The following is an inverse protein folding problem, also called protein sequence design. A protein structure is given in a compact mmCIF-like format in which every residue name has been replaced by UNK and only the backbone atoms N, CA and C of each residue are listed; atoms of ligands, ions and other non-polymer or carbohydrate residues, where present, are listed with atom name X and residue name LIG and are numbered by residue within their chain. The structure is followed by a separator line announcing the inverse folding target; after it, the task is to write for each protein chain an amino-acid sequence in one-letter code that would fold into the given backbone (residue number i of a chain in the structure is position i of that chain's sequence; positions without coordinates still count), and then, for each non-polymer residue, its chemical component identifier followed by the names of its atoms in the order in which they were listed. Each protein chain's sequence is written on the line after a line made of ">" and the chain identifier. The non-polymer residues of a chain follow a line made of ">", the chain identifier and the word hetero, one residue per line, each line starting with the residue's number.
data_IF_638860831067
#
_entry.id   IF_638860831067
#
_cell.length_a   1.000
_cell.length_b   1.000
_cell.length_c   1.000
_cell.angle_alpha   90.00
_cell.angle_beta   90.00
_cell.angle_gamma   90.00
#
_symmetry.space_group_name_H-M   'P 1'
#
loop_
_entity.id
_entity.type
_entity.pdbx_description
1 polymer ?
#
# COMPACT_ATOMS: atom_id res chain seq x y z
N UNK A 1 -16.14 9.23 -11.27
CA UNK A 1 -14.90 8.93 -10.60
C UNK A 1 -13.99 9.90 -10.06
N UNK A 2 -13.49 10.11 -9.30
CA UNK A 2 -12.35 10.72 -8.82
C UNK A 2 -10.99 10.97 -9.55
N UNK A 3 -10.40 11.47 -10.96
CA UNK A 3 -8.94 11.18 -11.48
C UNK A 3 -7.92 10.85 -10.68
N UNK A 4 -7.73 11.53 -9.14
CA UNK A 4 -6.79 11.86 -8.49
C UNK A 4 -6.43 10.42 -7.64
N UNK A 5 -8.13 9.96 -7.22
CA UNK A 5 -8.22 8.58 -6.50
C UNK A 5 -7.69 7.44 -6.84
N UNK A 6 -8.10 7.54 -8.47
CA UNK A 6 -8.02 6.57 -9.30
C UNK A 6 -6.06 6.20 -10.03
N UNK A 7 -5.45 7.44 -9.97
CA UNK A 7 -3.91 7.57 -9.82
C UNK A 7 -3.82 7.22 -9.04
N UNK A 8 -4.40 7.54 -7.86
CA UNK A 8 -3.41 7.08 -6.39
C UNK A 8 -3.68 4.93 -6.54
N UNK A 9 -4.93 4.79 -7.07
CA UNK A 9 -5.18 3.53 -6.96
C UNK A 9 -4.09 2.57 -7.73
N UNK A 10 -4.12 3.35 -9.15
CA UNK A 10 -2.85 2.48 -10.16
C UNK A 10 -1.82 2.78 -9.71
N UNK A 11 -1.26 3.43 -9.29
CA UNK A 11 0.37 3.68 -8.56
C UNK A 11 0.58 2.31 -7.72
N UNK A 12 -0.26 1.92 -6.30
CA UNK A 12 -0.51 1.09 -5.81
C UNK A 12 -0.45 -0.10 -6.13
N UNK A 13 -1.42 -0.20 -7.47
CA UNK A 13 -1.26 -1.92 -8.28
C UNK A 13 0.18 -1.34 -9.08
N UNK A 14 0.49 -0.83 -9.56
CA UNK A 14 1.99 -0.74 -10.14
C UNK A 14 2.86 -1.57 -8.98
N UNK A 15 2.93 -0.27 -8.11
CA UNK A 15 4.35 -0.94 -7.43
C UNK A 15 4.02 -2.05 -6.70
N UNK A 16 2.51 -2.40 -6.47
CA UNK A 16 2.44 -4.29 -5.86
C UNK A 16 3.23 -5.26 -7.17
N UNK A 17 2.68 -4.81 -8.69
CA UNK A 17 3.35 -5.59 -9.27
C UNK A 17 4.72 -5.73 -9.46
N UNK A 18 5.79 -4.87 -8.95
CA UNK A 18 7.35 -4.66 -9.38
C UNK A 18 7.51 -5.21 -7.73
N UNK A 19 6.85 -5.45 -6.89
CA UNK A 19 7.59 -6.49 -6.12
C UNK A 19 8.01 -7.92 -6.41
N UNK A 20 7.38 -8.61 -7.54
CA UNK A 20 7.29 -9.76 -8.11
C UNK A 20 8.72 -9.40 -9.19
N UNK A 21 9.23 -8.62 -9.45
CA UNK A 21 10.43 -8.09 -10.33
C UNK A 21 11.78 -7.85 -9.51
N UNK A 22 11.47 -7.83 -8.19
CA UNK A 22 12.42 -7.18 -7.53
C UNK A 22 13.81 -7.88 -7.34
N UNK A 23 15.05 -7.50 -7.84
CA UNK A 23 16.03 -8.36 -7.70
C UNK A 23 17.20 -8.33 -6.42
N UNK A 24 17.00 -7.20 -5.63
CA UNK A 24 17.78 -7.06 -4.55
C UNK A 24 16.75 -6.29 -3.42
N UNK A 25 17.26 -6.46 -2.46
CA UNK A 25 17.14 -5.90 -0.95
C UNK A 25 16.85 -4.70 -1.08
N UNK A 26 17.80 -3.62 -1.84
CA UNK A 26 17.64 -2.09 -2.07
C UNK A 26 16.45 -1.82 -3.00
N UNK A 27 15.74 -2.26 -3.59
CA UNK A 27 15.01 -2.16 -4.44
C UNK A 27 13.62 -2.40 -3.69
N UNK A 28 13.69 -3.67 -3.32
CA UNK A 28 12.40 -3.77 -2.65
C UNK A 28 12.01 -3.04 -1.61
N UNK A 29 12.88 -2.60 -0.44
CA UNK A 29 12.70 -1.83 0.42
C UNK A 29 12.03 -0.48 -0.05
N UNK A 30 12.51 -0.04 -1.22
CA UNK A 30 12.48 1.61 -2.13
C UNK A 30 10.76 1.33 -2.59
N UNK A 31 10.39 0.18 -2.88
CA UNK A 31 9.01 -0.39 -3.24
C UNK A 31 8.13 0.07 -1.83
N UNK A 32 8.78 -1.18 -0.98
CA UNK A 32 7.91 -1.36 0.49
C UNK A 32 7.10 0.06 0.83
N UNK A 33 8.12 0.79 0.63
CA UNK A 33 8.42 2.13 1.60
C UNK A 33 7.31 3.61 0.75
N UNK A 34 7.56 3.01 -1.29
CA UNK A 34 6.89 3.79 -1.55
C UNK A 34 5.18 3.55 -1.43
N UNK A 35 4.61 2.42 -1.53
CA UNK A 35 3.30 1.34 -1.17
C UNK A 35 2.99 2.23 0.15
N UNK A 36 3.77 1.89 1.31
CA UNK A 36 3.24 3.26 2.64
C UNK A 36 2.99 4.19 2.33
N UNK A 37 3.75 5.35 1.42
CA UNK A 37 3.01 6.34 1.12
C UNK A 37 1.96 6.54 0.40
N UNK A 38 1.31 5.92 -0.68
CA UNK A 38 0.89 6.21 -1.64
C UNK A 38 -0.20 5.23 -0.97
N UNK A 39 -0.53 4.56 -0.08
CA UNK A 39 -1.67 3.84 0.56
C UNK A 39 -2.22 5.04 1.47
N UNK A 40 -1.03 5.17 2.42
CA UNK A 40 -1.53 6.61 3.55
C UNK A 40 -2.12 7.62 2.98
N UNK A 41 -1.48 8.10 1.59
CA UNK A 41 -2.01 8.90 0.80
C UNK A 41 -3.50 8.80 0.15
N UNK A 42 -3.93 7.05 0.11
CA UNK A 42 -5.04 7.01 -0.03
C UNK A 42 -6.28 7.18 0.82
N UNK A 43 -5.89 7.00 2.01
CA UNK A 43 -6.06 7.15 3.30
C UNK A 43 -6.91 8.06 3.34
N UNK A 44 -5.97 9.41 3.60
CA UNK A 44 -6.18 11.06 3.26
C UNK A 44 -6.88 11.32 2.57
N UNK A 45 -7.12 11.13 1.10
CA UNK A 45 -7.76 11.38 0.58
C UNK A 45 -9.54 11.04 0.65
N UNK A 46 -9.98 9.62 1.33
CA UNK A 46 -10.95 9.06 1.67
C UNK A 46 -11.58 9.73 2.98
N UNK A 47 -10.48 9.69 4.04
CA UNK A 47 -10.97 10.65 4.86
C UNK A 47 -11.83 11.80 4.85
N UNK A 48 -11.16 12.90 3.93
CA UNK A 48 -11.84 14.13 3.74
C UNK A 48 -13.21 14.16 3.11
N UNK A 49 -12.90 13.23 2.28
CA UNK A 49 -14.85 12.50 1.50
C UNK A 49 -15.45 11.48 1.76
N UNK A 50 -16.56 12.12 2.27
CA UNK A 50 -17.58 11.20 2.40
C UNK A 50 -18.21 10.47 1.31
N UNK A 51 -18.36 11.01 0.33
CA UNK A 51 -18.96 10.38 -1.04
C UNK A 51 -17.63 9.80 -1.75
N UNK A 52 -16.31 9.82 -1.51
CA UNK A 52 -15.53 9.13 -1.68
C UNK A 52 -15.24 7.67 -0.95
N UNK A 53 -15.71 8.05 0.26
CA UNK A 53 -15.18 7.11 0.97
C UNK A 53 -16.05 5.80 0.69
N UNK A 54 -17.70 6.09 0.51
CA UNK A 54 -18.53 5.01 -0.10
C UNK A 54 -18.21 4.56 -1.15
N UNK A 55 -17.65 5.56 -1.77
CA UNK A 55 -17.51 4.80 -3.78
C UNK A 55 -16.30 4.16 -3.73
N UNK A 56 -15.36 4.52 -2.66
CA UNK A 56 -13.60 3.47 -2.80
C UNK A 56 -14.18 2.45 -1.42
N UNK A 57 -14.79 2.22 -0.71
CA UNK A 57 -15.14 1.48 0.46
C UNK A 57 -14.66 -0.07 0.31
N UNK A 58 -14.81 -0.85 -0.63
CA UNK A 58 -14.35 -1.95 -1.13
C UNK A 58 -13.06 -2.20 -1.38
N UNK A 59 -12.46 -1.30 -1.87
CA UNK A 59 -11.12 -0.84 -2.49
C UNK A 59 -9.97 -0.57 -1.02
N UNK A 60 -11.26 0.31 -0.20
CA UNK A 60 -9.84 0.51 1.14
C UNK A 60 -10.14 -0.90 2.20
N UNK A 61 -11.47 -1.40 2.09
CA UNK A 61 -11.18 -2.50 2.92
C UNK A 61 -9.89 -3.29 2.22
N UNK A 62 -10.07 -3.26 0.97
CA UNK A 62 -9.03 -4.48 0.10
C UNK A 62 -7.42 -4.14 0.73
N UNK A 63 -7.07 -2.94 1.43
CA UNK A 63 -5.69 -2.36 1.60
C UNK A 63 -5.67 -2.40 2.99
N UNK A 64 -6.62 -2.28 3.92
CA UNK A 64 -6.44 -2.05 5.65
C UNK A 64 -7.13 -2.56 6.22
N UNK A 65 -8.01 -3.19 5.58
CA UNK A 65 -8.88 -4.34 6.73
C UNK A 65 -8.28 -5.71 6.42
N UNK A 66 -7.67 -6.87 7.55
CA UNK A 66 -8.00 -8.00 7.37
C UNK A 66 -9.36 -8.37 8.09
N UNK A 67 -9.94 -9.34 7.77
CA UNK A 67 -10.53 -10.66 8.48
C UNK A 67 -9.82 -10.97 9.43
N UNK A 68 -8.81 -11.86 8.98
CA UNK A 68 -7.91 -12.58 9.92
C UNK A 68 -6.12 -12.01 9.32
N UNK A 69 -5.84 -12.06 10.52
CA UNK A 69 -4.19 -11.69 10.34
C UNK A 69 -3.49 -10.71 10.21
N UNK A 70 -2.18 -10.20 9.05
CA UNK A 70 -2.17 -9.04 8.62
C UNK A 70 -2.98 -8.49 7.54
N UNK A 71 -3.38 -7.11 6.86
CA UNK A 71 -4.00 -6.46 6.19
C UNK A 71 -2.87 -6.07 5.48
N UNK A 72 -2.88 -5.52 3.90
CA UNK A 72 -2.55 -5.56 3.17
C UNK A 72 -1.11 -4.40 3.69
N UNK A 73 -1.96 -3.24 4.24
CA UNK A 73 -0.90 -2.12 4.78
C UNK A 73 -0.17 -2.75 6.01
N UNK A 74 -0.78 -3.16 6.44
CA UNK A 74 0.07 -3.76 7.87
C UNK A 74 1.15 -4.83 7.50
N UNK A 75 1.10 -5.61 6.07
CA UNK A 75 2.05 -6.44 5.83
C UNK A 75 3.41 -5.29 5.39
N UNK A 76 3.34 -4.73 4.44
CA UNK A 76 3.76 -3.22 3.92
C UNK A 76 4.86 -3.02 5.37
N UNK A 77 4.24 -2.35 6.34
CA UNK A 77 4.46 -1.93 7.72
C UNK A 77 5.41 -2.40 8.12
N UNK A 78 5.47 -3.84 8.07
CA UNK A 78 6.25 -5.10 8.56
C UNK A 78 7.40 -5.22 8.20
N UNK A 79 7.15 -5.52 6.92
CA UNK A 79 8.22 -5.70 5.76
C UNK A 79 9.19 -4.66 6.16
N UNK A 80 8.68 -3.40 6.36
CA UNK A 80 9.94 -2.08 6.09
C UNK A 80 10.59 -2.25 8.12
N UNK A 81 9.77 -2.82 8.60
CA UNK A 81 10.15 -2.82 10.25
C UNK A 81 11.35 -4.48 10.35
N UNK A 82 11.19 -4.98 9.85
CA UNK A 82 11.29 -6.46 9.53
C UNK A 82 13.32 -5.65 8.61
N UNK A 83 12.76 -5.53 7.92
CA UNK A 83 14.48 -4.59 7.09
C UNK A 83 15.06 -3.97 8.05
N UNK A 84 14.58 -2.55 8.69
CA UNK A 84 15.24 -1.87 9.68
C UNK A 84 15.96 -2.92 10.64
N UNK A 85 15.16 -3.80 11.35
CA UNK A 85 15.85 -5.04 12.28
C UNK A 85 17.18 -6.02 11.22
N UNK A 86 17.51 -5.52 9.88
CA UNK A 86 18.24 -6.77 9.51
C UNK A 86 17.84 -7.62 8.64
N UNK A 87 16.41 -7.81 8.38
CA UNK A 87 16.18 -9.05 8.15
C UNK A 87 16.11 -8.48 6.50
N UNK A 88 16.73 -9.20 5.62
CA UNK A 88 16.59 -9.15 4.62
C UNK A 88 15.62 -10.06 3.40
N UNK A 89 14.79 -10.27 2.86
CA UNK A 89 13.77 -11.01 1.92
C UNK A 89 15.04 -11.04 1.34
N UNK A 90 15.91 -11.17 0.78
CA UNK A 90 16.71 -11.96 -0.24
C UNK A 90 18.35 -12.00 0.37
#
# INVERSE_FOLDING_TARGET
>A
MDKQTEKVIQHIKDLENRLGYVDNNLRYIKVMQALKYWLEKFADLLSNNQALQKEYQATYLSYFYAGCGFSFYDRVCNSILEYKHGNRPF
#
